data_IF_999938262366
#
_entry.id   IF_999938262366
#
_cell.length_a   1.000
_cell.length_b   1.000
_cell.length_c   1.000
_cell.angle_alpha   90.00
_cell.angle_beta   90.00
_cell.angle_gamma   90.00
#
_symmetry.space_group_name_H-M   'P 1'
#
loop_
_entity.id
_entity.type
_entity.pdbx_description
1 polymer ?
#
# COMPACT_ATOMS: atom_id res chain seq x y z
N UNK A 1 14.82 9.05 13.82
CA UNK A 1 13.86 9.99 14.55
C UNK A 1 13.13 9.85 14.44
N UNK A 2 12.04 9.28 15.70
CA UNK A 2 10.83 8.84 15.60
C UNK A 2 9.65 9.93 15.13
N UNK A 3 8.81 9.55 14.54
CA UNK A 3 7.75 10.97 14.80
C UNK A 3 7.31 11.15 15.86
N UNK A 4 7.88 12.39 16.78
CA UNK A 4 7.27 12.29 18.19
C UNK A 4 6.20 12.52 18.22
N UNK A 5 5.43 12.25 19.13
CA UNK A 5 3.88 12.35 19.44
C UNK A 5 2.77 11.68 19.13
N UNK A 6 2.53 11.04 18.08
CA UNK A 6 1.41 10.22 17.30
C UNK A 6 1.62 8.57 17.62
N UNK A 7 1.12 8.61 18.64
CA UNK A 7 0.72 6.85 18.30
C UNK A 7 -0.59 6.73 17.89
N UNK A 8 -0.23 6.07 16.67
CA UNK A 8 -1.59 6.23 15.59
C UNK A 8 -2.37 4.95 16.77
N UNK A 9 -3.02 5.39 17.07
CA UNK A 9 -4.24 4.40 17.80
C UNK A 9 -4.72 3.17 17.06
N UNK A 10 -4.14 2.06 17.29
CA UNK A 10 -4.57 0.91 16.61
C UNK A 10 -5.86 0.49 16.42
N UNK A 11 -6.62 -0.15 15.39
CA UNK A 11 -7.71 -0.07 15.24
C UNK A 11 -7.55 -1.51 15.41
N UNK A 12 -7.82 -2.08 16.60
CA UNK A 12 -7.94 -3.43 16.80
C UNK A 12 -8.89 -4.46 16.54
N UNK A 13 -10.33 -3.37 15.43
CA UNK A 13 -10.89 -3.75 14.83
C UNK A 13 -10.51 -5.04 13.47
N UNK A 14 -9.31 -4.34 13.21
CA UNK A 14 -8.67 -4.73 11.83
C UNK A 14 -7.09 -5.68 11.90
N UNK A 15 -7.60 -6.73 12.83
CA UNK A 15 -6.38 -7.40 12.91
C UNK A 15 -5.65 -7.81 11.55
N UNK A 16 -4.42 -8.25 11.71
CA UNK A 16 -3.64 -8.19 10.52
C UNK A 16 -4.10 -9.86 9.87
N UNK A 17 -4.46 -10.08 8.70
CA UNK A 17 -5.07 -10.97 8.12
C UNK A 17 -4.63 -11.27 6.42
N UNK A 18 -4.67 -12.14 5.89
CA UNK A 18 -4.28 -12.33 4.80
C UNK A 18 -5.66 -12.55 3.60
N UNK A 19 -6.00 -11.60 2.79
CA UNK A 19 -7.03 -11.67 1.85
C UNK A 19 -6.57 -11.80 0.31
N UNK A 20 -7.25 -12.59 -0.18
CA UNK A 20 -8.18 -12.29 -1.94
C UNK A 20 -7.97 -11.19 -3.01
N UNK A 21 -7.52 -11.37 -3.67
CA UNK A 21 -7.92 -10.16 -4.18
C UNK A 21 -9.93 -9.45 -4.41
N UNK A 22 -10.37 -10.44 -4.13
CA UNK A 22 -12.08 -10.61 -4.09
C UNK A 22 -12.09 -10.23 -3.06
N UNK A 23 -12.03 -9.90 -1.59
CA UNK A 23 -11.85 -9.53 -0.01
C UNK A 23 -11.62 -8.08 -0.08
N UNK A 24 -10.20 -7.64 -0.99
CA UNK A 24 -10.36 -5.90 -0.73
C UNK A 24 -11.42 -5.41 -0.78
N UNK A 25 -12.26 -5.26 -1.85
CA UNK A 25 -13.41 -4.52 -1.77
C UNK A 25 -14.11 -4.07 -0.45
N UNK A 26 -14.05 -5.25 0.46
CA UNK A 26 -14.89 -5.19 1.88
C UNK A 26 -13.91 -4.67 2.42
N UNK A 27 -12.61 -4.78 2.69
CA UNK A 27 -11.56 -4.25 3.67
C UNK A 27 -11.74 -2.32 3.49
N UNK A 28 -11.49 -2.39 1.84
CA UNK A 28 -11.98 -1.07 1.92
C UNK A 28 -12.87 -0.22 2.14
N UNK A 29 -14.30 -0.59 1.83
CA UNK A 29 -15.66 -0.16 2.58
C UNK A 29 -15.41 -0.29 3.62
N UNK A 30 -15.27 -0.91 4.47
CA UNK A 30 -14.90 -0.74 6.37
C UNK A 30 -13.95 0.22 6.49
N UNK A 31 -12.90 0.99 5.77
CA UNK A 31 -12.05 2.04 6.18
C UNK A 31 -12.90 2.93 6.09
N UNK A 32 -13.76 2.95 4.37
CA UNK A 32 -15.02 4.34 3.56
C UNK A 32 -15.83 4.30 5.25
N UNK A 33 -16.40 3.48 5.60
CA UNK A 33 -17.31 3.58 6.86
C UNK A 33 -16.67 3.69 7.88
N UNK A 34 -15.60 4.17 8.51
CA UNK A 34 -14.95 5.04 9.51
C UNK A 34 -14.39 6.46 9.22
N UNK A 35 -13.84 6.53 7.70
CA UNK A 35 -13.25 7.71 7.21
C UNK A 35 -13.97 8.12 6.00
N UNK A 36 -14.30 9.47 5.84
CA UNK A 36 -14.61 10.18 4.66
C UNK A 36 -13.67 9.84 3.49
N UNK A 37 -13.90 9.81 2.40
CA UNK A 37 -12.86 9.51 1.60
C UNK A 37 -11.71 11.08 1.21
N UNK A 38 -12.41 12.39 1.59
CA UNK A 38 -11.70 13.73 1.27
C UNK A 38 -10.64 13.75 2.28
N UNK A 39 -10.84 12.94 3.52
CA UNK A 39 -9.69 12.90 4.57
C UNK A 39 -8.94 11.08 4.26
N UNK A 40 -8.76 10.68 3.06
CA UNK A 40 -8.09 9.53 3.23
C UNK A 40 -6.96 9.54 2.27
N UNK A 41 -5.78 9.59 2.58
CA UNK A 41 -4.59 9.40 1.36
C UNK A 41 -4.24 7.78 1.07
N UNK A 42 -4.03 7.51 0.29
CA UNK A 42 -3.47 6.58 -0.87
C UNK A 42 -1.95 6.70 -0.53
N UNK A 43 -1.21 6.56 0.38
CA UNK A 43 0.03 5.94 0.44
C UNK A 43 1.06 4.99 -0.45
N UNK A 44 1.12 4.78 -1.79
CA UNK A 44 1.52 3.97 -2.06
C UNK A 44 2.98 3.75 -2.70
N UNK A 45 4.01 2.84 -2.13
CA UNK A 45 5.21 2.77 -1.48
C UNK A 45 5.77 1.83 -2.93
N UNK A 46 7.11 2.45 -3.37
CA UNK A 46 7.86 1.44 -4.14
C UNK A 46 8.41 2.53 -5.25
N UNK A 47 9.05 1.51 -5.74
CA UNK A 47 9.99 2.17 -7.17
C UNK A 47 9.65 2.00 -8.57
N UNK A 48 9.78 2.67 -9.49
CA UNK A 48 9.55 2.11 -11.01
C UNK A 48 10.52 1.55 -11.45
N UNK A 49 11.75 1.26 -10.43
CA UNK A 49 13.37 0.88 -10.93
C UNK A 49 13.03 -0.56 -10.63
N UNK A 50 12.10 -1.14 -10.00
CA UNK A 50 12.58 -2.86 -10.06
C UNK A 50 10.93 -3.10 -9.98
N UNK A 51 10.67 -4.31 -10.71
CA UNK A 51 9.44 -4.77 -10.76
C UNK A 51 8.78 -5.14 -10.42
N UNK A 52 8.98 -6.07 -9.12
CA UNK A 52 8.22 -6.70 -8.18
C UNK A 52 7.76 -5.30 -7.08
N UNK A 53 8.98 -4.11 -7.13
CA UNK A 53 8.78 -3.05 -6.07
C UNK A 53 7.89 -1.84 -6.98
N UNK A 54 7.66 -1.97 -8.29
CA UNK A 54 6.56 -0.63 -8.99
C UNK A 54 5.19 -0.89 -9.14
N UNK A 55 4.93 -1.86 -7.71
CA UNK A 55 3.48 -1.91 -7.29
C UNK A 55 2.57 -0.68 -7.00
N UNK A 56 3.37 -0.15 -5.90
CA UNK A 56 3.01 1.28 -5.53
C UNK A 56 2.86 2.19 -6.32
N UNK A 57 4.00 2.41 -7.13
CA UNK A 57 3.69 3.84 -8.34
C UNK A 57 2.54 3.04 -9.25
N UNK A 58 2.45 2.14 -9.83
CA UNK A 58 1.35 1.49 -10.66
C UNK A 58 -0.41 1.75 -9.79
N UNK A 59 -0.26 1.43 -8.69
CA UNK A 59 -1.89 1.68 -7.87
C UNK A 59 -1.62 3.17 -8.34
N UNK A 60 -0.80 4.04 -7.44
CA UNK A 60 -0.84 5.13 -7.22
C UNK A 60 -1.13 6.13 -9.01
N UNK A 61 -0.22 5.58 -9.79
CA UNK A 61 -0.93 6.12 -11.15
C UNK A 61 -2.68 6.16 -11.74
N UNK A 62 -2.79 4.82 -11.42
CA UNK A 62 -4.06 5.07 -11.96
C UNK A 62 -5.33 5.14 -10.95
N UNK A 63 -4.81 5.23 -9.56
CA UNK A 63 -5.51 6.32 -8.92
C UNK A 63 -5.83 7.18 -9.18
N UNK A 64 -4.61 7.97 -9.19
CA UNK A 64 -4.63 9.22 -10.01
C UNK A 64 -5.44 9.72 -11.24
N UNK A 65 -5.72 8.72 -12.32
CA UNK A 65 -6.28 8.33 -13.26
C UNK A 65 -7.48 8.89 -13.49
N UNK A 66 -8.11 7.80 -11.65
CA UNK A 66 -9.53 7.64 -11.62
C UNK A 66 -10.20 8.98 -10.56
N UNK A 67 -9.16 10.12 -11.20
CA UNK A 67 -9.77 11.27 -10.09
C UNK A 67 -9.24 11.23 -8.82
N UNK A 68 -8.71 10.25 -8.08
CA UNK A 68 -8.48 10.56 -6.47
C UNK A 68 -7.61 11.15 -6.26
N UNK A 69 -7.65 12.00 -5.19
CA UNK A 69 -7.24 13.79 -5.16
C UNK A 69 -6.44 13.56 -3.97
N UNK A 70 -6.03 12.44 -3.13
CA UNK A 70 -5.51 12.32 -2.51
C UNK A 70 -4.34 10.86 -2.70
N UNK A 71 -2.91 11.19 -3.33
CA UNK A 71 -2.72 10.15 -3.90
C UNK A 71 -1.31 10.59 -3.40
N UNK A 72 -0.33 9.67 -3.24
CA UNK A 72 1.10 9.88 -2.86
C UNK A 72 2.01 8.54 -3.15
N UNK A 73 2.68 9.08 -4.53
CA UNK A 73 3.66 7.71 -4.62
C UNK A 73 3.18 7.52 -5.79
N UNK A 74 3.42 7.39 -7.16
CA UNK A 74 2.84 7.61 -8.65
C UNK A 74 4.29 7.17 -9.02
N UNK A 75 3.69 6.95 -11.02
CA UNK A 75 5.16 6.46 -11.71
C UNK A 75 5.22 7.53 -11.94
N UNK A 76 5.21 8.77 -12.28
CA UNK A 76 5.56 10.28 -12.17
C UNK A 76 6.32 11.13 -10.92
N UNK A 77 5.74 10.38 -10.14
CA UNK A 77 6.67 10.58 -8.29
C UNK A 77 6.63 9.52 -7.45
N UNK A 78 7.56 8.51 -7.73
CA UNK A 78 7.64 7.53 -7.07
C UNK A 78 7.59 7.66 -5.47
N UNK A 79 7.76 6.98 -4.50
CA UNK A 79 7.61 7.03 -2.79
C UNK A 79 8.31 5.81 -2.87
N UNK A 80 9.68 6.04 -2.63
CA UNK A 80 10.67 4.98 -1.94
C UNK A 80 11.21 5.27 -0.30
N UNK A 81 11.95 4.22 -0.53
CA UNK A 81 12.60 4.63 1.28
C UNK A 81 13.45 5.90 1.34
N UNK A 82 14.00 6.67 0.03
CA UNK A 82 14.99 7.26 0.43
C UNK A 82 13.75 8.40 0.33
N UNK A 83 12.73 8.75 0.24
CA UNK A 83 12.24 9.94 0.38
C UNK A 83 10.40 9.63 0.73
N UNK A 84 10.33 8.99 1.59
CA UNK A 84 9.16 8.02 1.99
C UNK A 84 9.23 9.49 3.20
N UNK A 85 9.77 9.33 4.04
CA UNK A 85 9.23 10.72 5.27
C UNK A 85 9.20 12.04 5.23
N UNK A 86 10.00 12.68 3.95
CA UNK A 86 9.55 13.70 3.23
C UNK A 86 8.12 13.67 2.59
N UNK A 87 7.68 12.55 2.14
CA UNK A 87 6.11 12.07 1.34
C UNK A 87 5.10 12.21 2.44
N UNK A 88 5.84 11.71 3.50
CA UNK A 88 4.53 11.09 4.60
C UNK A 88 4.02 12.29 5.50
N UNK A 89 5.50 13.46 5.73
CA UNK A 89 5.32 14.72 6.23
C UNK A 89 4.59 15.77 5.35
N UNK A 90 4.41 15.41 4.12
CA UNK A 90 3.53 16.73 3.43
C UNK A 90 2.38 16.72 2.93
N UNK A 91 1.32 14.83 3.89
CA UNK A 91 0.22 14.40 4.09
C UNK A 91 -0.68 15.68 4.68
N UNK A 92 -1.53 16.43 4.33
CA UNK A 92 -2.63 16.77 5.77
C UNK A 92 -2.44 15.65 6.83
N UNK A 93 -2.59 16.56 8.08
CA UNK A 93 -2.52 15.76 9.32
C UNK A 93 -3.39 15.16 9.77
N UNK A 94 -5.16 15.37 9.28
CA UNK A 94 -6.24 15.31 9.36
C UNK A 94 -6.59 13.96 8.58
N UNK A 95 -5.78 13.94 7.78
CA UNK A 95 -5.90 12.47 6.82
C UNK A 95 -5.56 11.12 7.33
N UNK A 96 -6.39 10.08 6.85
CA UNK A 96 -6.16 8.62 7.56
C UNK A 96 -5.24 7.87 6.29
N UNK A 97 -4.37 7.52 6.50
CA UNK A 97 -3.43 6.83 5.60
C UNK A 97 -3.62 5.31 5.17
N UNK A 98 -3.95 5.05 4.00
CA UNK A 98 -3.84 3.79 3.21
C UNK A 98 -2.43 3.31 2.93
N UNK A 99 -1.24 2.86 3.50
CA UNK A 99 -0.04 2.22 3.27
C UNK A 99 -0.07 1.33 1.79
N UNK A 100 0.30 1.48 1.00
CA UNK A 100 0.00 0.02 0.17
C UNK A 100 1.60 -0.18 -0.16
N UNK A 101 2.53 -1.69 -0.25
CA UNK A 101 3.68 -1.96 -0.49
C UNK A 101 3.60 -3.29 -1.10
N UNK A 102 4.22 -3.72 -2.10
CA UNK A 102 5.03 -4.66 -1.89
C UNK A 102 6.13 -5.40 -1.07
N UNK A 103 5.51 -6.67 -1.23
CA UNK A 103 6.28 -7.87 0.08
C UNK A 103 6.53 -9.50 -0.64
N UNK A 104 7.40 -9.39 0.10
CA UNK A 104 7.91 -11.34 -0.54
C UNK A 104 7.47 -12.18 0.59
N UNK A 105 6.95 -13.09 0.28
CA UNK A 105 6.06 -13.78 1.13
C UNK A 105 6.33 -15.36 1.54
N UNK A 106 5.81 -16.16 2.05
CA UNK A 106 5.76 -18.00 1.75
C UNK A 106 5.12 -18.18 0.15
N UNK A 107 5.35 -19.52 -0.37
CA UNK A 107 4.84 -19.94 -1.81
C UNK A 107 3.23 -19.93 -1.83
N UNK A 108 2.19 -20.28 -0.38
CA UNK A 108 1.37 -19.95 -0.12
C UNK A 108 0.63 -19.20 -0.11
N UNK A 109 1.23 -17.48 0.23
CA UNK A 109 0.71 -16.46 -0.13
C UNK A 109 1.46 -15.49 -1.58
N UNK A 110 1.77 -16.20 -2.40
CA UNK A 110 1.99 -15.19 -3.76
C UNK A 110 0.75 -15.12 -4.01
N UNK A 111 0.65 -13.81 -4.66
CA UNK A 111 -0.95 -13.29 -4.87
C UNK A 111 -1.82 -12.85 -4.29
N UNK A 112 -1.59 -12.82 -2.46
CA UNK A 112 -2.88 -12.36 -1.54
C UNK A 112 -1.85 -11.18 -1.03
N UNK A 113 -3.18 -10.32 -0.30
CA UNK A 113 -2.83 -9.61 0.58
C UNK A 113 -2.68 -9.53 1.94
N UNK A 114 -1.58 -9.18 2.75
CA UNK A 114 -1.74 -8.76 3.91
C UNK A 114 -2.11 -7.46 4.30
N UNK A 115 -3.22 -7.47 4.99
CA UNK A 115 -4.01 -6.56 5.06
C UNK A 115 -4.31 -5.98 6.89
N UNK A 116 -4.26 -4.98 7.48
CA UNK A 116 -4.07 -4.65 8.38
C UNK A 116 -4.41 -3.07 8.97
N UNK A 117 -5.41 -2.69 10.25
CA UNK A 117 -5.33 -1.51 10.67
C UNK A 117 -4.02 -0.84 11.90
N UNK A 118 -2.96 -1.83 11.39
CA UNK A 118 -1.96 -1.58 12.03
C UNK A 118 -0.82 -0.50 10.60
N UNK A 119 -0.07 0.60 11.40
CA UNK A 119 0.89 0.82 10.33
C UNK A 119 1.87 -0.34 9.93
N UNK A 120 2.15 -0.05 8.26
CA UNK A 120 3.24 -0.83 7.92
C UNK A 120 4.68 -0.41 8.04
N UNK A 121 5.37 -1.42 8.20
CA UNK A 121 6.59 -1.31 8.73
C UNK A 121 7.60 -1.49 6.61
N UNK A 122 7.50 -0.75 6.53
CA UNK A 122 8.31 -0.61 4.18
C UNK A 122 9.72 -1.07 4.92
N UNK A 123 10.08 -1.50 3.86
CA UNK A 123 11.29 -2.47 3.54
C UNK A 123 11.73 -3.54 4.69
N UNK A 124 10.81 -3.85 5.69
CA UNK A 124 11.31 -5.01 6.51
C UNK A 124 12.32 -6.09 6.38
N UNK A 125 11.88 -6.36 4.69
CA UNK A 125 12.49 -7.67 4.28
C UNK A 125 14.05 -7.39 3.80
N UNK A 126 14.35 -6.01 3.40
CA UNK A 126 15.86 -5.76 2.89
C UNK A 126 16.39 -4.94 3.91
N UNK A 127 16.18 -4.75 5.27
CA UNK A 127 16.98 -4.49 6.58
C UNK A 127 16.61 -3.01 6.95
N UNK A 128 15.76 -1.98 5.67
CA UNK A 128 15.61 -0.97 6.41
C UNK A 128 14.92 -0.26 7.68
N UNK A 129 15.65 0.63 8.70
CA UNK A 129 14.67 1.12 9.68
C UNK A 129 13.75 2.12 9.61
N UNK A 130 13.08 2.06 8.57
CA UNK A 130 12.31 2.69 7.77
C UNK A 130 11.05 3.23 9.02
N UNK A 131 10.54 4.64 9.19
CA UNK A 131 9.39 4.78 10.15
C UNK A 131 8.13 3.87 9.45
N UNK A 132 7.14 3.66 10.67
CA UNK A 132 6.17 3.26 10.42
C UNK A 132 5.40 3.69 10.06
N UNK A 133 4.42 3.57 8.31
CA UNK A 133 3.82 4.20 7.61
C UNK A 133 2.56 4.21 7.38
N UNK A 134 1.29 4.37 7.63
CA UNK A 134 -0.04 4.51 7.19
C UNK A 134 -1.10 4.56 8.59
N UNK A 135 -2.06 4.58 8.63
CA UNK A 135 -2.88 3.81 9.83
C UNK A 135 -3.75 2.38 9.31
N UNK A 136 -3.59 2.39 7.69
CA UNK A 136 -3.96 0.63 7.62
C UNK A 136 -2.80 0.81 6.82
N UNK A 137 -2.46 -0.72 6.12
CA UNK A 137 -1.40 -1.05 5.70
C UNK A 137 -2.30 -2.38 4.59
N UNK A 138 -1.46 -2.33 3.32
CA UNK A 138 -1.86 -3.31 2.38
C UNK A 138 -0.62 -4.03 1.76
N UNK A 139 -0.32 -4.48 2.23
CA UNK A 139 1.21 -5.73 1.87
C UNK A 139 0.70 -6.71 0.73
N UNK A 140 0.95 -6.40 -0.67
CA UNK A 140 0.82 -7.74 -1.56
C UNK A 140 2.21 -8.26 -1.77
N UNK A 141 1.87 -9.96 -1.52
CA UNK A 141 2.34 -10.57 -1.22
C UNK A 141 2.86 -10.98 -3.48
N UNK A 142 4.27 -10.14 -3.58
CA UNK A 142 4.47 -10.39 -5.13
C UNK A 142 4.92 -11.02 -6.04
N UNK A 143 5.73 -12.19 -4.94
CA UNK A 143 6.67 -13.16 -4.96
C UNK A 143 7.18 -14.00 -3.70
N UNK A 144 7.76 -14.92 -4.04
CA UNK A 144 8.27 -15.57 -2.88
C UNK A 144 9.73 -15.08 -2.05
N UNK A 145 9.52 -15.33 -0.97
CA UNK A 145 11.04 -14.77 -0.19
C UNK A 145 11.99 -15.79 0.12
N UNK A 146 13.28 -15.43 -0.36
CA UNK A 146 14.46 -16.50 -0.71
C UNK A 146 15.68 -15.67 -0.60
N UNK A 147 16.77 -16.41 -0.61
CA UNK A 147 17.93 -15.94 -0.29
C UNK A 147 18.34 -14.30 -0.49
N UNK A 148 18.03 -14.11 -1.67
CA UNK A 148 18.58 -13.10 -2.50
C UNK A 148 17.24 -11.94 -2.56
N UNK A 149 16.26 -11.47 -1.48
CA UNK A 149 15.08 -10.79 -2.05
C UNK A 149 15.34 -9.55 -2.71
N UNK A 150 16.26 -8.76 -2.92
CA UNK A 150 16.40 -7.46 -3.57
C UNK A 150 16.70 -7.79 -5.26
N UNK A 151 17.42 -9.50 -5.46
CA UNK A 151 17.22 -9.62 -6.69
C UNK A 151 15.84 -10.18 -7.08
N UNK A 152 15.09 -10.93 -6.22
CA UNK A 152 13.44 -11.59 -6.44
C UNK A 152 13.23 -10.75 -6.79
N UNK A 153 12.75 -9.35 -6.17
CA UNK A 153 12.15 -8.10 -6.41
C UNK A 153 12.72 -7.67 -8.05
N UNK A 154 13.49 -7.53 -8.62
CA UNK A 154 14.02 -7.37 -9.70
C UNK A 154 13.58 -7.60 -10.61
N UNK A 155 13.43 -9.71 -10.28
CA UNK A 155 12.63 -10.27 -11.23
C UNK A 155 11.70 -10.72 -11.36
N UNK A 156 10.84 -10.28 -10.51
CA UNK A 156 9.34 -10.19 -9.98
C UNK A 156 8.53 -10.28 -11.50
N UNK A 157 7.70 -10.72 -11.82
CA UNK A 157 6.62 -11.10 -13.02
C UNK A 157 6.16 -9.57 -13.01
N UNK A 158 6.30 -8.55 -13.81
CA UNK A 158 5.80 -7.36 -14.16
C UNK A 158 4.02 -7.74 -14.62
N UNK A 159 3.92 -8.63 -14.85
CA UNK A 159 2.08 -9.25 -15.65
C UNK A 159 1.91 -9.16 -14.08
N UNK A 160 1.92 -9.81 -13.08
CA UNK A 160 1.76 -10.39 -11.59
C UNK A 160 1.62 -9.07 -11.15
N UNK A 161 2.28 -8.49 -11.53
CA UNK A 161 2.84 -7.05 -10.26
C UNK A 161 1.63 -6.05 -11.09
N UNK A 162 1.44 -6.15 -12.36
CA UNK A 162 -0.01 -5.21 -12.41
C UNK A 162 -1.11 -5.65 -12.33
N UNK A 163 -1.26 -7.37 -12.41
CA UNK A 163 -3.02 -7.55 -11.87
C UNK A 163 -3.01 -7.31 -10.31
N UNK A 164 -2.27 -7.06 -9.54
CA UNK A 164 -2.54 -7.30 -8.13
C UNK A 164 -2.61 -5.74 -7.91
N UNK A 165 -2.09 -5.05 -8.92
CA UNK A 165 -2.02 -3.17 -8.79
C UNK A 165 -3.89 -3.14 -8.93
N UNK A 166 -4.08 -3.68 -10.23
CA UNK A 166 -5.41 -3.63 -10.76
C UNK A 166 -6.78 -4.08 -10.03
N UNK A 167 -6.09 -5.28 -8.97
CA UNK A 167 -7.07 -5.46 -7.96
C UNK A 167 -7.16 -4.80 -6.96
N UNK A 168 -5.66 -4.00 -6.88
CA UNK A 168 -5.72 -2.88 -5.48
C UNK A 168 -6.85 -1.92 -5.93
N UNK A 169 -6.47 -1.43 -7.45
CA UNK A 169 -6.82 -0.17 -7.74
C UNK A 169 -8.80 -0.33 -8.02
N UNK A 170 -9.32 -1.35 -8.88
CA UNK A 170 -10.53 -2.15 -8.26
C UNK A 170 -11.53 -2.15 -7.29
N UNK A 171 -10.23 -2.40 -6.20
CA UNK A 171 -11.42 -2.20 -4.82
C UNK A 171 -10.88 -1.10 -4.04
N UNK A 172 -10.04 -0.03 -4.25
CA UNK A 172 -10.29 1.15 -3.93
C UNK A 172 -11.37 2.34 -4.74
N UNK A 173 -11.57 1.58 -5.98
CA UNK A 173 -12.69 2.45 -6.70
C UNK A 173 -14.03 1.79 -6.33
N UNK A 174 -14.05 0.31 -5.97
CA UNK A 174 -15.64 0.20 -5.21
C UNK A 174 -15.62 0.49 -4.11
N UNK A 175 -14.89 0.55 -2.94
CA UNK A 175 -15.00 0.37 -1.70
C UNK A 175 -14.64 2.29 -1.51
N UNK A 176 -14.33 3.45 -1.94
CA UNK A 176 -14.37 4.67 -1.51
C UNK A 176 -14.81 5.38 -3.22
N UNK A 177 -15.10 5.13 -4.22
CA UNK A 177 -15.72 5.58 -5.12
C UNK A 177 -16.87 6.00 -4.65
N UNK A 178 -17.79 7.08 -5.70
CA UNK A 178 -18.68 7.40 -5.64
C UNK A 178 -19.25 6.29 -5.99
N UNK A 179 -20.80 5.42 -5.38
CA UNK A 179 -21.23 4.77 -6.46
C UNK A 179 -21.78 5.49 -7.54
N UNK A 180 -21.41 5.71 -8.68
CA UNK A 180 -22.04 6.15 -10.05
C UNK A 180 -23.49 4.82 -9.54
N UNK A 181 -24.61 5.50 -9.54
CA UNK A 181 -25.88 4.66 -10.08
C UNK A 181 -25.73 4.29 -11.56
#
# INVERSE_FOLDING_TARGET
>A
MRLEGRRLPYDSAFSQRKLTGKELPQFMRSIRQKHPQDLVTFLCIGTDRSTGDALGPLVGTQLEELGFSSVVGSLQHPCDADNLVHRMNAIPKEHVIIAIDACLGVPASVGSYIVSGKPLLPAQSVGGGLPEAGHYSIAAVVNVNGPKPYWTLGMTSLYKVMQMADEIVRAAAYGFGSGDE
#
